data_IF_796600757955
#
_entry.id   IF_796600757955
#
_cell.length_a   1.000
_cell.length_b   1.000
_cell.length_c   1.000
_cell.angle_alpha   90.00
_cell.angle_beta   90.00
_cell.angle_gamma   90.00
#
_symmetry.space_group_name_H-M   'P 1'
#
loop_
_entity.id
_entity.type
_entity.pdbx_description
1 polymer ?
#
# COMPACT_ATOMS: atom_id res chain seq x y z
N UNK A 1 -20.82 16.24 8.93
CA UNK A 1 -19.89 14.80 7.63
C UNK A 1 -18.86 14.74 7.80
N UNK A 2 -17.88 14.15 8.33
CA UNK A 2 -16.48 14.62 7.88
C UNK A 2 -16.64 14.10 6.55
N UNK A 3 -15.60 15.02 5.36
CA UNK A 3 -15.55 14.39 4.18
C UNK A 3 -14.32 13.50 4.05
N UNK A 4 -14.10 12.74 2.60
CA UNK A 4 -13.38 11.54 2.26
C UNK A 4 -11.65 12.22 2.61
N UNK A 5 -11.63 13.68 2.30
CA UNK A 5 -10.08 13.71 2.58
C UNK A 5 -9.90 14.07 4.37
N UNK A 6 -10.95 14.22 4.87
CA UNK A 6 -10.78 14.10 6.72
C UNK A 6 -9.87 12.76 7.19
N UNK A 7 -11.16 11.82 6.70
CA UNK A 7 -10.70 10.23 6.59
C UNK A 7 -9.24 10.15 6.17
N UNK A 8 -9.17 10.29 4.98
CA UNK A 8 -7.60 10.45 4.53
C UNK A 8 -6.42 10.89 5.24
N UNK A 9 -6.82 12.30 5.29
CA UNK A 9 -5.89 12.86 6.67
C UNK A 9 -5.76 11.98 7.59
N UNK A 10 -6.38 11.83 8.03
CA UNK A 10 -6.45 11.05 9.31
C UNK A 10 -5.35 9.65 9.54
N UNK A 11 -5.83 8.72 8.59
CA UNK A 11 -5.08 7.80 8.28
C UNK A 11 -3.80 8.08 8.06
N UNK A 12 -3.09 8.76 6.89
CA UNK A 12 -2.05 9.29 6.88
C UNK A 12 -1.53 9.45 7.90
N UNK A 13 -2.10 10.70 9.35
CA UNK A 13 -1.09 11.45 10.02
C UNK A 13 -1.27 9.91 11.10
N UNK A 14 -1.67 8.87 11.32
CA UNK A 14 -1.78 7.64 12.06
C UNK A 14 -0.51 6.98 11.80
N UNK A 15 -0.77 6.70 10.43
CA UNK A 15 -0.02 5.77 9.65
C UNK A 15 1.44 6.30 9.84
N UNK A 16 2.07 7.33 9.54
CA UNK A 16 3.23 7.93 9.61
C UNK A 16 3.82 8.16 11.08
N UNK A 17 2.78 7.51 12.07
CA UNK A 17 3.07 7.81 13.42
C UNK A 17 3.23 6.15 13.99
N UNK A 18 2.85 5.16 13.08
CA UNK A 18 3.09 4.12 13.46
C UNK A 18 1.79 3.32 14.23
N UNK A 19 0.68 4.30 14.20
CA UNK A 19 -0.55 3.69 14.75
C UNK A 19 -1.41 2.80 13.40
N UNK A 20 -1.07 2.13 13.02
CA UNK A 20 -1.53 1.13 12.87
C UNK A 20 -2.99 0.44 12.57
N UNK A 21 -2.69 0.10 13.94
CA UNK A 21 -4.33 -0.27 13.94
C UNK A 21 -5.21 0.78 14.47
N UNK A 22 -4.81 1.59 15.11
CA UNK A 22 -5.94 2.57 14.48
C UNK A 22 -6.25 3.26 13.09
N UNK A 23 -5.33 3.78 12.54
CA UNK A 23 -5.26 3.92 11.03
C UNK A 23 -6.22 2.91 10.43
N UNK A 24 -6.28 1.54 10.85
CA UNK A 24 -7.18 0.39 9.92
C UNK A 24 -8.10 0.08 10.65
N UNK A 25 -8.80 0.69 12.00
CA UNK A 25 -10.19 1.03 12.59
C UNK A 25 -10.64 2.28 11.82
N UNK A 26 -9.85 3.56 11.75
CA UNK A 26 -10.21 4.61 11.02
C UNK A 26 -10.70 4.17 9.23
N UNK A 27 -10.01 2.96 8.40
CA UNK A 27 -11.02 2.86 7.32
C UNK A 27 -11.69 2.18 7.70
N UNK A 28 -11.64 1.41 8.20
CA UNK A 28 -12.65 0.30 8.36
C UNK A 28 -14.39 0.86 8.74
N UNK A 29 -14.24 2.10 9.65
CA UNK A 29 -15.03 2.83 10.07
C UNK A 29 -15.88 3.77 8.65
N UNK A 30 -15.04 4.18 7.97
CA UNK A 30 -15.45 4.60 6.94
C UNK A 30 -17.09 4.67 6.32
N UNK A 31 -17.91 6.46 6.51
CA UNK A 31 -19.12 5.45 5.93
C UNK A 31 -19.20 5.50 4.30
N UNK A 32 -17.54 5.96 3.44
CA UNK A 32 -18.16 5.75 2.10
C UNK A 32 -16.77 4.68 1.74
N UNK A 33 -16.73 3.98 0.85
CA UNK A 33 -15.29 3.33 0.29
C UNK A 33 -13.72 4.29 0.42
N UNK A 34 -12.99 3.28 0.74
CA UNK A 34 -11.52 3.89 0.58
C UNK A 34 -10.78 4.59 -0.28
N UNK A 35 -10.43 5.46 -0.59
CA UNK A 35 -9.92 6.17 -1.69
C UNK A 35 -8.12 5.21 -1.95
N UNK A 36 -7.81 5.32 -3.50
CA UNK A 36 -6.88 4.60 -3.46
C UNK A 36 -5.58 5.80 -2.90
N UNK A 37 -5.96 7.34 -2.53
CA UNK A 37 -5.06 7.71 -1.57
C UNK A 37 -5.02 7.59 -0.30
N UNK A 38 -5.89 7.25 0.92
CA UNK A 38 -6.17 6.30 1.58
C UNK A 38 -5.49 5.23 1.56
N UNK A 39 -5.13 4.39 0.83
CA UNK A 39 -4.46 2.72 1.01
C UNK A 39 -3.00 3.49 0.39
N UNK A 40 -3.09 4.48 -0.61
CA UNK A 40 -1.20 4.79 -0.46
C UNK A 40 -0.94 4.57 0.70
N UNK A 41 -0.94 6.06 1.21
CA UNK A 41 -0.96 6.90 2.73
C UNK A 41 -0.34 5.35 3.91
N UNK A 42 -1.48 4.32 3.51
CA UNK A 42 -1.12 3.10 4.55
C UNK A 42 -0.13 2.70 4.31
N UNK A 43 0.00 2.05 2.98
CA UNK A 43 0.87 1.82 2.71
C UNK A 43 2.61 1.88 2.52
N UNK A 44 2.39 3.74 2.16
CA UNK A 44 3.81 4.15 2.34
C UNK A 44 4.40 4.01 3.80
N UNK A 45 3.54 4.81 4.72
CA UNK A 45 3.81 4.05 6.02
C UNK A 45 4.19 3.01 6.36
N UNK A 46 3.56 1.47 6.07
CA UNK A 46 4.05 0.41 6.22
C UNK A 46 5.51 0.25 5.86
N UNK A 47 5.95 0.78 5.27
CA UNK A 47 7.34 1.06 4.75
C UNK A 47 8.62 1.39 5.92
N UNK A 48 7.91 2.32 6.00
CA UNK A 48 8.86 2.62 7.46
C UNK A 48 9.03 1.97 8.60
N UNK A 49 8.05 1.07 9.07
CA UNK A 49 8.17 0.27 9.77
C UNK A 49 8.31 -1.52 9.60
N UNK A 50 8.41 -1.84 8.68
CA UNK A 50 8.00 -3.47 7.73
C UNK A 50 6.47 -3.90 8.09
N UNK A 51 6.03 -3.28 8.55
CA UNK A 51 4.32 -3.72 8.35
C UNK A 51 3.85 -4.08 7.15
N UNK A 52 4.24 -5.90 7.21
CA UNK A 52 3.98 -6.48 6.04
C UNK A 52 2.37 -6.37 5.84
N UNK A 53 1.54 -7.04 7.12
CA UNK A 53 0.20 -7.35 7.16
C UNK A 53 -0.35 -6.16 6.49
N UNK A 54 -0.03 -5.09 6.91
CA UNK A 54 -1.29 -4.07 6.44
C UNK A 54 -0.54 -3.63 5.44
N UNK A 55 0.50 -3.93 4.88
CA UNK A 55 1.12 -3.62 3.13
C UNK A 55 0.51 -4.42 2.42
N UNK A 56 0.01 -5.87 2.48
CA UNK A 56 -0.31 -6.28 1.99
C UNK A 56 -1.80 -6.00 1.60
N UNK A 57 -2.56 -5.88 2.82
CA UNK A 57 -4.35 -5.25 2.21
C UNK A 57 -4.30 -4.44 1.79
N UNK A 58 -3.23 -2.78 1.76
CA UNK A 58 -2.96 -2.14 1.31
C UNK A 58 -2.81 -2.17 -0.14
N UNK A 59 -2.03 -2.76 -0.64
CA UNK A 59 -1.88 -3.59 -1.99
C UNK A 59 -2.87 -4.04 -2.48
N UNK A 60 -3.52 -5.23 -1.88
CA UNK A 60 -4.93 -5.56 -2.73
C UNK A 60 -5.87 -4.98 -2.95
N UNK A 61 -6.34 -4.04 -2.49
CA UNK A 61 -7.37 -2.87 -2.31
C UNK A 61 -6.89 -1.59 -3.48
N UNK A 62 -5.56 -1.54 -3.05
CA UNK A 62 -5.01 -0.41 -4.42
C UNK A 62 -5.48 -1.28 -5.80
N UNK A 63 -4.28 -2.38 -5.97
CA UNK A 63 -4.84 -3.39 -7.43
C UNK A 63 -6.28 -3.02 -7.77
N UNK A 64 -7.39 -3.17 -7.10
CA UNK A 64 -8.49 -3.06 -7.25
C UNK A 64 -8.92 -1.78 -7.62
N UNK A 65 -8.46 -0.64 -7.48
CA UNK A 65 -8.78 0.53 -7.95
C UNK A 65 -8.00 0.89 -8.74
N UNK A 66 -6.36 0.72 -9.28
CA UNK A 66 -5.42 0.94 -9.85
C UNK A 66 -4.55 -0.03 -10.12
N UNK A 67 -5.19 -1.34 -11.09
CA UNK A 67 -4.63 -2.55 -11.15
C UNK A 67 -3.62 -2.26 -12.00
N UNK A 68 -3.12 -1.26 -12.86
CA UNK A 68 -1.93 -1.33 -13.71
C UNK A 68 -1.38 -0.50 -13.21
N UNK A 69 -1.19 0.36 -11.87
CA UNK A 69 -0.06 1.04 -11.25
C UNK A 69 0.94 0.18 -10.77
N UNK A 70 2.35 0.62 -11.07
CA UNK A 70 3.66 -0.28 -11.19
C UNK A 70 4.06 0.15 -9.34
N UNK A 71 3.40 1.42 -9.44
CA UNK A 71 4.17 2.08 -7.99
C UNK A 71 3.78 1.17 -6.30
N UNK A 72 2.40 0.54 -6.98
CA UNK A 72 1.79 -0.34 -5.84
C UNK A 72 2.50 -1.64 -5.43
N UNK A 73 2.79 -2.26 -6.83
CA UNK A 73 3.71 -3.50 -6.53
C UNK A 73 5.13 -3.27 -6.02
N UNK A 74 5.70 -2.23 -6.80
CA UNK A 74 7.46 -1.92 -6.67
C UNK A 74 7.29 -1.38 -4.93
N UNK A 75 6.52 -0.47 -4.32
CA UNK A 75 6.61 -0.44 -2.97
C UNK A 75 6.12 -1.54 -1.97
N UNK A 76 5.01 -2.75 -2.25
CA UNK A 76 5.34 -3.85 -1.28
C UNK A 76 6.63 -4.78 -1.75
N UNK A 77 6.79 -4.74 -2.82
CA UNK A 77 8.47 -5.56 -3.03
C UNK A 77 9.23 -4.96 -2.05
N UNK A 78 9.20 -3.48 -1.90
CA UNK A 78 10.51 -3.02 -1.65
C UNK A 78 10.17 -3.39 0.26
N UNK A 79 9.10 -3.24 0.57
CA UNK A 79 9.00 -3.32 2.13
C UNK A 79 9.55 -5.00 2.22
N UNK A 80 9.18 -6.40 1.36
CA UNK A 80 9.47 -7.55 1.94
C UNK A 80 10.60 -7.82 1.68
N UNK A 81 11.77 -6.90 0.84
CA UNK A 81 12.84 -6.74 0.82
C UNK A 81 13.64 -6.20 2.34
N UNK A 82 12.67 -5.28 2.70
CA UNK A 82 13.47 -4.66 3.64
C UNK A 82 13.13 -5.27 4.78
N UNK A 83 13.03 -6.23 5.33
CA UNK A 83 12.09 -7.40 6.35
C UNK A 83 13.22 -8.53 5.66
N UNK A 84 13.73 -8.72 4.63
CA UNK A 84 14.50 -10.35 4.45
C UNK A 84 13.51 -11.02 3.71
N UNK A 85 12.23 -10.62 3.19
CA UNK A 85 11.13 -11.51 2.32
C UNK A 85 11.55 -11.38 0.98
N UNK A 86 12.61 -11.91 0.85
CA UNK A 86 13.24 -11.96 -1.01
C UNK A 86 12.32 -12.66 -1.80
N UNK A 87 12.00 -13.86 -1.46
CA UNK A 87 11.38 -14.73 -2.08
C UNK A 87 9.66 -14.14 -2.42
N UNK A 88 8.92 -13.36 -1.74
CA UNK A 88 7.91 -12.62 -1.98
C UNK A 88 7.88 -11.64 -3.05
N UNK A 89 9.27 -10.74 -2.87
CA UNK A 89 9.18 -9.61 -4.03
C UNK A 89 9.46 -10.30 -5.03
N UNK A 90 10.58 -11.36 -4.91
CA UNK A 90 10.65 -11.87 -6.48
C UNK A 90 9.67 -12.45 -7.32
N UNK A 91 8.80 -13.32 -6.25
CA UNK A 91 7.10 -13.76 -7.02
C UNK A 91 6.25 -12.90 -7.25
N UNK A 92 6.44 -11.40 -6.44
CA UNK A 92 5.26 -10.39 -6.94
C UNK A 92 5.90 -9.66 -8.31
N UNK A 93 7.32 -9.92 -8.49
CA UNK A 93 7.57 -9.23 -9.70
C UNK A 93 7.22 -9.97 -10.96
N UNK A 94 7.43 -11.30 -10.76
CA UNK A 94 6.97 -12.24 -11.65
C UNK A 94 5.22 -12.23 -12.04
N UNK A 95 4.52 -11.74 -10.89
CA UNK A 95 2.81 -12.02 -10.93
C UNK A 95 2.72 -10.38 -11.90
N UNK A 96 3.95 -9.10 -11.70
CA UNK A 96 3.69 -7.68 -12.24
C UNK A 96 3.96 -8.47 -14.04
N UNK A 97 5.08 -8.95 -14.13
CA UNK A 97 5.31 -9.66 -15.62
C UNK A 97 4.49 -9.76 -16.16
N UNK A 98 3.44 -11.16 -15.74
CA UNK A 98 2.77 -12.22 -15.67
C UNK A 98 1.27 -11.28 -16.57
N UNK A 99 0.94 -10.41 -15.59
CA UNK A 99 0.11 -9.13 -15.42
C UNK A 99 0.13 -8.33 -16.57
N UNK A 100 1.03 -7.79 -17.33
CA UNK A 100 1.93 -6.66 -18.39
C UNK A 100 1.95 -5.73 -17.37
N UNK A 101 2.24 -4.99 -16.09
CA UNK A 101 2.04 -4.29 -15.83
C UNK A 101 4.00 -3.80 -15.84
N UNK A 102 3.78 -2.66 -16.34
CA UNK A 102 5.65 -2.73 -16.56
C UNK A 102 5.99 -1.26 -15.69
N UNK A 103 7.23 -1.24 -15.60
CA UNK A 103 7.71 -0.78 -14.69
C UNK A 103 8.38 0.40 -16.01
N UNK A 104 9.04 1.41 -15.60
CA UNK A 104 9.58 2.60 -16.66
C UNK A 104 10.85 1.91 -16.72
N UNK A 105 11.57 1.92 -18.06
CA UNK A 105 13.27 1.32 -18.03
C UNK A 105 13.89 2.41 -17.13
N UNK A 106 14.50 2.16 -16.26
CA UNK A 106 15.45 2.39 -15.21
C UNK A 106 14.98 2.96 -14.04
N UNK A 107 13.75 2.38 -13.72
CA UNK A 107 13.35 2.20 -11.87
C UNK A 107 13.81 1.17 -11.35
N UNK A 108 14.65 1.25 -10.74
CA UNK A 108 15.07 0.07 -9.63
C UNK A 108 13.77 -0.09 -8.65
N UNK A 109 13.95 -1.50 -8.14
CA UNK A 109 13.78 -1.68 -7.43
C UNK A 109 14.27 -1.14 -5.67
#
# INVERSE_FOLDING_TARGET
>A
RASKDHYSCLVDVLSRVGRFEEAYKVIQAMPEKPTAKTWGALLGACRNYGEVELAEIAAKELWKVEPENPANYVLLGKIYMSVGRQEEAERLRMEMKERGVKVSPGSSW
#
